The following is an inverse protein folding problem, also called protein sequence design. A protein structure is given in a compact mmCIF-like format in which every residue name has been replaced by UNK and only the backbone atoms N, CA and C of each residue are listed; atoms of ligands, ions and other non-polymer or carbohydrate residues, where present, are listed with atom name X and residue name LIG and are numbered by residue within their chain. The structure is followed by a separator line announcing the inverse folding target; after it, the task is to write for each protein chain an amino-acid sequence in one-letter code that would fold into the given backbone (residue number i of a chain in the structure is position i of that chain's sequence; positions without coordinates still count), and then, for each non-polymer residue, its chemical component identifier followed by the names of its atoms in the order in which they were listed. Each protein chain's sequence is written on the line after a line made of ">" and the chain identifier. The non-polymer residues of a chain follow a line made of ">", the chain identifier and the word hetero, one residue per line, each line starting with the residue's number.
data_IF_862058016374
#
_entry.id   IF_862058016374
#
_cell.length_a   1.000
_cell.length_b   1.000
_cell.length_c   1.000
_cell.angle_alpha   90.00
_cell.angle_beta   90.00
_cell.angle_gamma   90.00
#
_symmetry.space_group_name_H-M   'P 1'
#
loop_
_entity.id
_entity.type
_entity.pdbx_description
1 polymer ?
#
# COMPACT_ATOMS: atom_id res chain seq x y z
N UNK A 1 -0.39 -40.04 13.76
CA UNK A 1 -0.81 -40.86 14.97
C UNK A 1 -2.22 -39.32 15.26
N UNK A 2 -3.26 -39.58 16.42
CA UNK A 2 -4.09 -38.39 16.67
C UNK A 2 -3.68 -37.16 17.22
N UNK A 3 -4.46 -36.06 17.01
CA UNK A 3 -4.10 -34.97 18.28
C UNK A 3 -4.14 -35.14 19.40
N UNK A 4 -3.06 -34.92 19.93
CA UNK A 4 -2.99 -35.23 21.50
C UNK A 4 -2.84 -34.03 22.79
N UNK A 5 -3.63 -34.24 23.32
CA UNK A 5 -3.32 -32.86 24.55
C UNK A 5 -1.84 -32.74 25.45
N UNK A 6 -1.29 -31.72 25.56
CA UNK A 6 -0.03 -31.97 25.73
C UNK A 6 1.08 -32.23 25.30
N UNK A 7 0.73 -32.63 23.81
CA UNK A 7 1.93 -33.06 22.89
C UNK A 7 2.64 -32.36 22.38
N UNK A 8 3.92 -31.66 21.74
CA UNK A 8 4.49 -31.19 20.61
C UNK A 8 4.90 -31.76 19.39
N UNK A 9 4.83 -31.15 18.60
CA UNK A 9 4.94 -31.23 17.18
C UNK A 9 6.65 -30.95 16.69
N UNK A 10 7.05 -31.48 16.05
CA UNK A 10 8.06 -31.07 15.37
C UNK A 10 8.63 -31.24 13.86
N UNK A 11 9.08 -30.36 13.20
CA UNK A 11 9.05 -30.29 11.62
C UNK A 11 7.49 -30.64 10.86
N UNK A 12 7.39 -31.17 10.47
CA UNK A 12 6.43 -32.01 9.03
C UNK A 12 5.50 -30.45 8.31
N UNK A 13 4.42 -29.93 7.98
CA UNK A 13 4.02 -29.70 6.82
C UNK A 13 2.87 -28.91 7.33
N UNK A 14 2.52 -27.77 6.48
CA UNK A 14 1.25 -26.50 7.06
C UNK A 14 0.48 -27.78 6.43
N UNK A 15 0.10 -29.10 5.32
CA UNK A 15 -1.06 -30.00 5.25
C UNK A 15 -1.38 -30.69 6.80
N UNK A 16 -0.51 -30.77 8.03
CA UNK A 16 -0.77 -31.55 8.67
C UNK A 16 -0.78 -30.67 9.44
N UNK A 17 -1.20 -29.62 9.65
CA UNK A 17 -1.53 -28.57 10.71
C UNK A 17 -3.26 -28.49 10.22
N UNK A 18 -3.44 -28.29 8.66
CA UNK A 18 -4.90 -28.21 8.69
C UNK A 18 -5.34 -29.39 8.43
N UNK A 19 -4.84 -30.51 8.36
CA UNK A 19 -5.39 -31.59 8.70
C UNK A 19 -5.58 -32.39 9.93
N UNK A 20 -4.88 -32.16 11.24
CA UNK A 20 -4.86 -31.96 12.52
C UNK A 20 -6.26 -31.02 13.38
N UNK A 21 -6.26 -29.78 12.39
CA UNK A 21 -7.21 -29.09 12.95
C UNK A 21 -8.34 -29.08 12.30
N UNK A 22 -9.28 -29.91 11.26
CA UNK A 22 -9.85 -30.21 10.29
C UNK A 22 -10.24 -28.89 9.36
N UNK A 23 -9.33 -27.76 9.36
CA UNK A 23 -9.79 -26.19 8.70
C UNK A 23 -9.23 -26.03 7.15
N UNK A 24 -9.71 -25.41 6.70
CA UNK A 24 -9.66 -25.07 5.50
C UNK A 24 -8.53 -23.94 5.46
N UNK A 25 -7.74 -23.42 4.57
CA UNK A 25 -6.39 -22.52 4.47
C UNK A 25 -7.11 -20.87 4.63
N UNK A 26 -7.84 -21.04 4.03
CA UNK A 26 -8.97 -19.51 4.48
C UNK A 26 -9.63 -19.05 5.82
N UNK A 27 -9.70 -20.20 6.47
CA UNK A 27 -9.91 -20.08 8.14
C UNK A 27 -9.02 -20.05 8.98
N UNK A 28 -7.48 -20.18 8.47
CA UNK A 28 -6.62 -19.85 9.00
C UNK A 28 -5.77 -19.07 8.85
N UNK A 29 -5.81 -18.19 10.51
CA UNK A 29 -4.75 -16.45 10.06
C UNK A 29 -3.54 -16.93 10.65
N UNK A 30 -2.19 -16.80 9.86
CA UNK A 30 -1.33 -17.36 9.89
C UNK A 30 -0.47 -15.85 10.22
N UNK A 31 0.40 -15.48 11.95
CA UNK A 31 0.81 -14.48 12.38
C UNK A 31 2.58 -14.40 11.82
N UNK A 32 3.46 -13.83 11.55
CA UNK A 32 4.66 -13.86 11.45
C UNK A 32 5.49 -12.92 11.10
N UNK A 33 6.53 -12.63 11.26
CA UNK A 33 7.65 -11.44 10.98
C UNK A 33 8.46 -11.65 9.48
N UNK A 34 8.10 -13.12 8.95
CA UNK A 34 9.64 -13.34 7.51
C UNK A 34 8.25 -13.15 6.66
N UNK A 35 8.29 -12.12 5.90
CA UNK A 35 8.06 -12.11 4.78
C UNK A 35 8.19 -13.24 3.57
N UNK A 36 8.88 -13.74 3.66
CA UNK A 36 9.23 -14.86 2.83
C UNK A 36 8.92 -16.23 2.66
N UNK A 37 9.08 -16.71 4.39
CA UNK A 37 8.96 -17.89 4.98
C UNK A 37 7.51 -17.79 5.03
N UNK A 38 7.28 -16.71 6.07
CA UNK A 38 5.73 -16.80 6.66
C UNK A 38 4.56 -16.57 5.66
N UNK A 39 4.92 -15.34 5.44
CA UNK A 39 3.78 -14.27 4.80
C UNK A 39 3.41 -15.14 2.73
N UNK A 40 4.36 -15.01 1.91
CA UNK A 40 4.68 -15.59 0.88
C UNK A 40 4.40 -17.10 0.66
N UNK A 41 4.80 -17.73 1.44
CA UNK A 41 4.65 -19.57 1.04
C UNK A 41 3.45 -19.36 1.74
N UNK A 42 3.15 -19.07 2.89
CA UNK A 42 1.50 -19.84 3.37
C UNK A 42 0.58 -19.04 2.42
N UNK A 43 0.51 -18.04 1.69
CA UNK A 43 -0.54 -17.19 1.07
C UNK A 43 -0.51 -18.47 -0.60
N UNK A 44 0.69 -18.44 -0.85
CA UNK A 44 0.88 -19.30 -2.36
C UNK A 44 0.26 -20.59 -2.05
N UNK A 45 1.04 -21.05 -1.30
CA UNK A 45 0.87 -22.51 -1.15
C UNK A 45 -0.49 -23.09 -0.84
N UNK A 46 -1.00 -22.52 0.63
CA UNK A 46 -1.87 -22.78 1.27
C UNK A 46 -3.33 -22.12 0.81
N UNK A 47 -3.36 -20.61 0.63
CA UNK A 47 -4.03 -19.77 0.79
C UNK A 47 -4.19 -19.18 1.99
N UNK A 48 -3.57 -19.77 3.26
CA UNK A 48 -3.92 -18.92 3.89
C UNK A 48 -4.06 -17.25 4.25
N UNK A 49 -5.04 -17.27 5.54
CA UNK A 49 -4.86 -15.36 5.51
C UNK A 49 -3.77 -14.70 6.69
N UNK A 50 -3.23 -14.05 6.34
CA UNK A 50 -1.89 -13.44 6.62
C UNK A 50 -1.93 -12.11 7.55
N UNK A 51 -1.04 -12.58 8.35
CA UNK A 51 -0.76 -11.09 9.63
C UNK A 51 0.74 -11.12 9.51
N UNK A 52 1.22 -9.77 8.86
CA UNK A 52 2.54 -9.79 8.73
C UNK A 52 3.10 -8.29 10.07
N UNK A 53 3.59 -9.06 10.74
CA UNK A 53 4.36 -8.30 11.74
C UNK A 53 5.76 -7.51 11.59
N UNK A 54 5.58 -6.18 11.67
CA UNK A 54 6.66 -5.25 10.58
C UNK A 54 7.07 -4.19 12.19
N UNK A 55 7.58 -4.71 13.10
CA UNK A 55 8.02 -4.33 14.50
C UNK A 55 8.80 -2.42 14.40
N UNK A 56 9.40 -1.99 12.68
CA UNK A 56 10.04 -1.13 12.74
C UNK A 56 8.53 0.28 12.13
N UNK A 57 7.76 -0.62 11.49
CA UNK A 57 6.89 0.37 11.43
C UNK A 57 6.20 1.66 12.66
N UNK A 58 6.44 1.20 13.75
CA UNK A 58 5.78 2.05 14.51
C UNK A 58 7.10 3.67 14.38
N UNK A 59 8.63 3.44 14.13
CA UNK A 59 9.71 4.38 13.70
C UNK A 59 8.71 4.97 12.32
N UNK A 60 8.54 4.31 11.52
CA UNK A 60 8.07 4.69 10.11
C UNK A 60 7.16 5.52 10.43
N UNK A 61 6.22 5.32 11.08
CA UNK A 61 4.58 5.86 11.20
C UNK A 61 5.18 7.39 12.00
N UNK A 62 5.89 7.35 12.72
CA UNK A 62 6.05 8.11 13.40
C UNK A 62 7.04 9.70 12.66
N UNK A 63 7.95 8.76 11.88
CA UNK A 63 8.70 10.22 11.03
C UNK A 63 7.75 10.50 9.63
N UNK A 64 7.22 9.38 9.63
CA UNK A 64 5.83 9.43 8.00
C UNK A 64 5.36 11.03 8.52
N UNK A 65 4.80 11.24 9.81
CA UNK A 65 3.81 11.86 10.17
C UNK A 65 4.73 13.58 10.58
N UNK A 66 5.45 13.55 10.95
CA UNK A 66 6.71 14.72 10.82
C UNK A 66 7.31 15.15 9.49
N UNK A 67 7.21 14.28 8.74
CA UNK A 67 7.98 14.54 7.33
C UNK A 67 6.76 14.62 6.37
N UNK A 68 5.29 14.45 6.54
CA UNK A 68 4.75 14.13 5.45
C UNK A 68 4.40 15.74 4.37
N UNK A 69 4.76 17.05 5.20
CA UNK A 69 4.79 17.86 4.04
C UNK A 69 6.11 18.01 3.27
N UNK A 70 7.10 16.92 3.10
CA UNK A 70 7.94 16.93 2.47
C UNK A 70 7.86 15.98 0.85
N UNK A 71 6.36 14.92 1.29
CA UNK A 71 6.35 13.89 0.72
C UNK A 71 4.99 14.31 -0.24
N UNK A 72 3.84 15.29 0.82
CA UNK A 72 3.41 16.34 -0.20
C UNK A 72 3.93 17.35 -1.48
N UNK A 73 5.00 18.02 -0.76
CA UNK A 73 6.19 18.80 -1.40
C UNK A 73 6.58 17.74 -3.34
N UNK A 74 6.75 16.92 -2.63
CA UNK A 74 7.44 16.01 -3.70
C UNK A 74 6.20 15.81 -5.02
N UNK A 75 5.27 15.53 -4.66
CA UNK A 75 3.88 15.33 -5.01
C UNK A 75 3.45 15.75 -5.56
N UNK A 76 3.09 17.34 -5.29
CA UNK A 76 3.35 18.60 -6.19
C UNK A 76 4.07 18.73 -7.55
N UNK A 77 5.25 18.73 -7.03
CA UNK A 77 6.22 18.67 -8.14
C UNK A 77 6.05 17.71 -9.42
N UNK A 78 5.45 16.22 -8.98
CA UNK A 78 5.48 15.25 -10.08
C UNK A 78 4.17 15.53 -10.57
N UNK A 79 2.94 16.51 -10.17
CA UNK A 79 1.96 16.49 -10.67
C UNK A 79 2.39 17.96 -11.63
N UNK A 80 2.89 19.06 -11.33
CA UNK A 80 3.54 20.15 -12.10
C UNK A 80 4.37 19.57 -13.43
N UNK A 81 5.14 18.66 -13.03
CA UNK A 81 6.10 18.03 -14.04
C UNK A 81 4.85 17.61 -14.86
N UNK A 82 4.02 16.80 -14.90
CA UNK A 82 2.77 16.20 -15.59
C UNK A 82 2.41 17.23 -16.61
N UNK A 83 1.74 18.10 -15.80
CA UNK A 83 1.38 19.19 -16.51
C UNK A 83 2.26 20.25 -17.89
N UNK A 84 3.39 20.62 -17.13
CA UNK A 84 4.37 20.91 -18.05
C UNK A 84 4.21 19.91 -19.47
N UNK A 85 4.08 18.58 -19.17
CA UNK A 85 4.45 17.30 -20.10
C UNK A 85 3.24 17.71 -21.05
N UNK A 86 2.14 18.10 -20.53
CA UNK A 86 0.87 17.38 -21.57
C UNK A 86 0.20 18.12 -22.52
N UNK A 87 1.08 18.99 -22.87
CA UNK A 87 0.50 19.67 -24.06
C UNK A 87 1.70 19.47 -25.31
N UNK A 88 2.88 19.24 -24.91
CA UNK A 88 4.33 18.26 -25.40
C UNK A 88 3.78 16.56 -26.33
N UNK A 89 3.49 16.93 -27.70
CA UNK A 89 3.41 16.21 -28.76
C UNK A 89 4.13 15.41 -28.98
N UNK A 90 4.43 14.80 -30.35
CA UNK A 90 5.38 14.15 -30.73
C UNK A 90 5.98 14.48 -32.04
N UNK A 91 5.25 16.25 -32.45
CA UNK A 91 6.07 16.96 -32.84
C UNK A 91 6.78 17.75 -32.08
N UNK A 92 6.48 18.17 -30.93
CA UNK A 92 7.08 19.56 -30.79
C UNK A 92 8.55 18.96 -29.85
N UNK A 93 9.13 20.68 -30.63
CA UNK A 93 10.54 20.40 -31.00
C UNK A 93 10.95 21.45 -29.29
N UNK A 94 10.35 21.30 -28.42
CA UNK A 94 10.26 22.39 -27.68
C UNK A 94 10.60 21.25 -26.26
N UNK A 95 11.50 21.01 -25.79
CA UNK A 95 11.72 20.18 -24.58
C UNK A 95 11.47 21.34 -23.16
N UNK A 96 10.96 21.33 -22.35
CA UNK A 96 11.15 22.47 -21.29
C UNK A 96 12.78 22.05 -20.22
N UNK A 97 12.98 23.10 -19.91
CA UNK A 97 13.80 22.58 -19.12
C UNK A 97 13.37 22.34 -17.71
N UNK A 98 13.44 21.05 -17.58
CA UNK A 98 13.23 20.23 -15.85
C UNK A 98 14.28 20.37 -14.97
N UNK A 99 15.39 20.99 -15.30
CA UNK A 99 16.28 20.60 -14.46
C UNK A 99 16.95 21.03 -12.97
N UNK A 100 16.37 22.39 -12.53
CA UNK A 100 15.85 23.14 -11.91
C UNK A 100 14.37 22.00 -10.98
N UNK A 101 13.76 21.54 -11.36
CA UNK A 101 12.04 20.73 -11.09
C UNK A 101 13.03 19.32 -10.26
N UNK A 102 13.76 18.62 -10.83
CA UNK A 102 14.16 17.39 -11.07
C UNK A 102 15.56 17.66 -9.73
N UNK A 103 16.57 18.34 -9.55
CA UNK A 103 17.12 18.57 -8.79
C UNK A 103 16.64 19.21 -7.31
N UNK A 104 15.25 19.64 -7.33
CA UNK A 104 14.32 20.14 -5.83
C UNK A 104 13.89 18.42 -5.87
N UNK A 105 13.28 18.09 -6.82
CA UNK A 105 12.44 16.36 -6.23
C UNK A 105 14.07 15.22 -5.72
N UNK A 106 15.28 15.28 -6.15
CA UNK A 106 16.43 14.79 -5.39
C UNK A 106 16.35 15.13 -4.83
N UNK A 107 16.69 16.77 -4.18
CA UNK A 107 16.91 17.41 -2.39
C UNK A 107 16.05 17.21 -1.88
N UNK A 108 14.40 17.01 -1.82
CA UNK A 108 13.38 15.98 -0.96
C UNK A 108 13.52 14.79 -1.09
N UNK A 109 13.37 14.04 -2.09
CA UNK A 109 13.50 12.69 -1.74
C UNK A 109 14.45 12.20 -1.01
N UNK A 110 16.38 12.95 -0.85
CA UNK A 110 17.01 12.32 -0.21
C UNK A 110 17.32 13.30 1.52
N UNK A 111 16.32 14.06 1.98
CA UNK A 111 15.73 14.50 2.63
C UNK A 111 15.22 14.02 3.53
N UNK A 112 14.11 13.31 3.05
CA UNK A 112 12.94 12.51 3.06
C UNK A 112 13.39 11.07 3.84
N UNK A 113 14.64 10.38 2.94
CA UNK A 113 15.48 9.59 2.82
C UNK A 113 16.37 9.02 4.28
N UNK A 114 17.05 10.05 4.11
CA UNK A 114 17.80 10.22 5.69
C UNK A 114 17.23 10.34 7.03
N UNK A 115 16.00 10.97 7.46
CA UNK A 115 15.36 11.21 8.03
C UNK A 115 15.03 10.04 8.70
N UNK A 116 14.85 8.53 7.92
CA UNK A 116 14.42 6.90 8.31
C UNK A 116 15.37 6.91 8.57
N UNK A 117 16.62 7.20 8.14
CA UNK A 117 18.21 6.29 8.35
C UNK A 117 19.10 6.21 7.35
N UNK A 118 19.93 5.83 7.53
CA UNK A 118 21.26 6.08 6.06
C UNK A 118 20.76 5.41 5.00
N UNK A 119 20.17 4.48 4.85
CA UNK A 119 19.34 3.48 4.10
C UNK A 119 18.12 3.58 3.75
N UNK A 120 16.90 4.83 4.14
CA UNK A 120 15.78 5.33 4.26
C UNK A 120 14.82 4.33 4.69
N UNK A 121 13.57 4.85 4.28
CA UNK A 121 12.32 3.82 4.78
C UNK A 121 12.04 2.44 4.23
N UNK A 122 12.09 1.93 5.27
CA UNK A 122 11.62 0.18 4.65
C UNK A 122 10.98 -0.07 3.68
N UNK A 123 10.30 1.12 3.33
CA UNK A 123 8.93 1.16 2.50
C UNK A 123 9.02 1.71 1.33
N UNK A 124 9.65 3.07 1.26
CA UNK A 124 10.07 3.92 0.33
C UNK A 124 11.39 4.73 0.29
N UNK A 125 11.52 5.19 -1.31
CA UNK A 125 12.42 6.24 -1.28
C UNK A 125 12.11 7.35 -2.28
N UNK A 126 12.30 8.33 -1.51
CA UNK A 126 10.94 9.46 -2.03
C UNK A 126 9.93 9.14 -2.75
N UNK A 127 9.21 9.06 -3.97
CA UNK A 127 8.15 8.69 -4.18
C UNK A 127 8.30 7.14 -4.88
N UNK A 128 8.87 6.04 -4.60
CA UNK A 128 9.53 5.09 -5.35
C UNK A 128 8.92 4.10 -3.57
N UNK A 129 8.40 3.41 -4.00
CA UNK A 129 8.20 1.82 -3.25
C UNK A 129 9.60 1.07 -3.57
N UNK A 130 9.87 0.58 -2.45
CA UNK A 130 10.30 -0.42 -1.93
C UNK A 130 9.85 -2.18 -2.31
N UNK A 131 10.68 -3.04 -3.12
CA UNK A 131 10.29 -4.33 -3.16
C UNK A 131 9.45 -4.84 -1.79
N UNK A 132 10.13 -4.10 -0.48
CA UNK A 132 9.23 -5.00 0.51
C UNK A 132 7.78 -4.41 0.46
N UNK A 133 7.63 -2.92 0.53
CA UNK A 133 6.30 -2.40 0.30
C UNK A 133 5.79 -3.29 -0.49
N UNK A 134 6.18 -3.43 -1.89
CA UNK A 134 5.52 -4.28 -3.03
C UNK A 134 4.92 -5.41 -2.59
N UNK A 135 5.47 -6.00 -1.69
CA UNK A 135 5.52 -7.54 -1.21
C UNK A 135 4.74 -7.25 -0.44
N UNK A 136 4.75 -6.47 0.47
CA UNK A 136 3.93 -6.26 1.98
C UNK A 136 2.25 -5.66 1.65
N UNK A 137 2.45 -5.13 0.36
CA UNK A 137 0.56 -4.77 -0.11
C UNK A 137 0.17 -6.20 -0.74
N UNK A 138 1.25 -6.86 -1.34
CA UNK A 138 0.77 -8.08 -2.52
C UNK A 138 0.33 -9.75 -1.61
N UNK A 139 0.79 -9.39 -0.45
CA UNK A 139 0.78 -10.82 0.19
C UNK A 139 0.36 -10.78 1.46
N UNK A 140 0.54 -9.53 1.98
CA UNK A 140 0.18 -9.45 3.59
C UNK A 140 -1.66 -8.91 3.57
N UNK A 141 -2.32 -10.04 4.08
CA UNK A 141 -3.56 -9.56 4.17
C UNK A 141 -3.91 -8.59 5.44
N UNK A 142 -3.32 -8.57 6.56
CA UNK A 142 -3.36 -7.59 7.17
C UNK A 142 -1.53 -7.68 7.98
N UNK A 143 -1.24 -6.16 8.32
CA UNK A 143 0.32 -5.63 8.88
C UNK A 143 -0.09 -4.87 9.64
N UNK A 144 1.03 -5.09 10.70
CA UNK A 144 1.01 -4.04 11.79
C UNK A 144 2.57 -3.73 12.68
N UNK A 145 2.42 -2.88 13.13
CA UNK A 145 3.54 -3.07 14.37
C UNK A 145 3.80 -4.22 15.59
N UNK A 146 2.77 -4.97 15.86
CA UNK A 146 2.65 -5.83 17.18
C UNK A 146 1.14 -6.56 16.95
N UNK A 147 1.25 -8.17 16.18
CA UNK A 147 0.35 -8.59 16.99
C UNK A 147 -1.07 -8.49 17.61
N UNK A 148 -0.60 -7.69 19.07
CA UNK A 148 -1.38 -7.11 19.97
C UNK A 148 -2.15 -6.41 19.90
N UNK A 149 -2.13 -5.49 18.42
CA UNK A 149 -2.97 -4.51 18.01
C UNK A 149 -4.45 -5.14 17.90
N UNK A 150 -4.44 -6.38 17.16
CA UNK A 150 -5.63 -7.36 17.21
C UNK A 150 -6.36 -7.01 18.24
N UNK A 151 -5.59 -6.88 19.74
CA UNK A 151 -6.60 -7.28 20.89
C UNK A 151 -7.76 -6.12 20.72
N UNK A 152 -7.41 -4.97 20.61
CA UNK A 152 -8.07 -3.83 20.07
C UNK A 152 -9.69 -3.69 19.21
N UNK A 153 -9.76 -4.89 18.34
CA UNK A 153 -10.63 -5.21 17.64
C UNK A 153 -11.40 -6.11 18.27
N UNK A 154 -12.81 -6.39 17.63
CA UNK A 154 -13.45 -7.41 18.38
C UNK A 154 -13.15 -8.49 17.86
N UNK A 155 -13.89 -9.86 17.74
CA UNK A 155 -13.67 -11.39 17.23
C UNK A 155 -13.81 -11.09 15.61
N UNK A 156 -15.54 -10.65 16.18
CA UNK A 156 -16.62 -10.44 14.85
C UNK A 156 -16.24 -9.20 13.58
N UNK A 157 -14.91 -8.83 14.07
CA UNK A 157 -14.67 -7.07 13.02
C UNK A 157 -14.33 -8.10 11.95
N UNK A 158 -15.21 -7.24 10.72
CA UNK A 158 -14.93 -7.18 9.37
C UNK A 158 -13.54 -6.09 9.15
N UNK A 159 -12.31 -6.76 9.13
CA UNK A 159 -11.41 -5.97 7.75
C UNK A 159 -11.77 -5.97 6.19
N UNK A 160 -12.05 -4.51 5.78
CA UNK A 160 -12.62 -3.78 5.13
C UNK A 160 -11.25 -3.34 3.96
N UNK A 161 -10.44 -3.52 2.94
CA UNK A 161 -9.79 -2.82 1.92
C UNK A 161 -10.76 -2.31 0.85
N UNK A 162 -10.71 -0.80 0.42
CA UNK A 162 -11.20 -0.52 -0.88
C UNK A 162 -10.94 -1.40 -1.81
N UNK A 163 -11.98 -1.68 -2.75
CA UNK A 163 -11.80 -2.18 -4.49
C UNK A 163 -10.35 -1.40 -5.11
N UNK A 164 -9.80 -2.15 -5.41
CA UNK A 164 -8.74 -2.22 -6.26
C UNK A 164 -9.03 -1.79 -8.18
N UNK A 165 -9.62 -0.38 -8.13
CA UNK A 165 -9.81 -0.24 -9.34
C UNK A 165 -8.48 -0.20 -10.71
N UNK A 166 -8.96 -0.52 -11.68
CA UNK A 166 -8.12 -0.64 -12.75
C UNK A 166 -7.88 0.91 -13.58
N UNK A 167 -7.24 1.36 -14.21
CA UNK A 167 -7.10 2.96 -15.09
C UNK A 167 -7.93 3.27 -15.83
N UNK A 168 -9.00 2.18 -16.77
CA UNK A 168 -9.86 2.30 -17.64
C UNK A 168 -11.22 3.01 -16.70
N UNK A 169 -11.30 1.93 -15.69
CA UNK A 169 -12.44 2.17 -14.60
C UNK A 169 -12.60 3.38 -13.55
N UNK A 170 -11.56 3.97 -13.76
CA UNK A 170 -11.10 5.06 -12.77
C UNK A 170 -11.48 6.58 -13.93
N UNK A 171 -10.89 6.00 -15.25
CA UNK A 171 -11.30 7.30 -15.94
C UNK A 171 -12.90 7.54 -16.32
N UNK A 172 -13.74 6.35 -16.29
CA UNK A 172 -14.58 6.12 -16.47
C UNK A 172 -15.41 7.18 -15.40
N UNK A 173 -15.12 6.75 -14.37
CA UNK A 173 -16.06 7.43 -12.90
C UNK A 173 -15.70 8.99 -13.13
N UNK A 174 -13.85 9.21 -13.28
CA UNK A 174 -13.98 11.03 -13.43
C UNK A 174 -14.84 11.67 -14.64
N UNK A 175 -14.84 10.86 -15.92
CA UNK A 175 -15.56 11.64 -16.48
C UNK A 175 -17.12 11.60 -16.04
N UNK A 176 -17.48 10.68 -15.70
CA UNK A 176 -19.05 10.68 -15.23
C UNK A 176 -19.16 11.62 -13.61
N UNK A 177 -18.56 11.58 -13.30
CA UNK A 177 -18.47 12.86 -12.54
C UNK A 177 -18.55 14.41 -12.48
N UNK A 178 -17.31 14.76 -14.03
CA UNK A 178 -17.45 15.74 -14.68
C UNK A 178 -18.55 16.00 -15.23
N UNK A 179 -19.18 15.30 -16.08
CA UNK A 179 -20.80 15.19 -16.91
C UNK A 179 -22.04 15.68 -15.71
N UNK A 180 -21.91 15.10 -14.47
CA UNK A 180 -23.06 15.12 -13.33
C UNK A 180 -22.80 16.65 -12.92
N UNK A 181 -21.30 17.31 -13.05
CA UNK A 181 -21.30 18.74 -12.55
C UNK A 181 -21.90 19.79 -13.65
N UNK A 182 -21.19 19.37 -14.78
CA UNK A 182 -21.71 20.09 -15.96
C UNK A 182 -23.60 20.16 -15.86
N UNK A 183 -23.78 19.04 -15.69
CA UNK A 183 -25.23 19.26 -15.70
C UNK A 183 -25.86 20.25 -14.72
N UNK A 184 -25.51 19.67 -13.12
CA UNK A 184 -25.78 20.82 -12.55
C UNK A 184 -25.81 22.26 -12.21
N UNK A 185 -24.58 22.93 -13.03
CA UNK A 185 -24.33 24.30 -13.61
C UNK A 185 -24.71 24.75 -14.59
N UNK A 186 -25.90 23.73 -15.86
CA UNK A 186 -26.34 23.87 -16.10
C UNK A 186 -27.88 24.12 -15.70
N UNK A 187 -28.57 23.46 -14.98
CA UNK A 187 -29.71 23.86 -13.92
C UNK A 187 -29.48 25.03 -13.49
N UNK A 188 -28.68 25.49 -13.24
CA UNK A 188 -28.72 26.94 -12.46
C UNK A 188 -28.83 27.79 -13.19
N UNK A 189 -28.55 27.86 -14.46
CA UNK A 189 -28.51 29.15 -15.55
C UNK A 189 -29.32 28.94 -16.26
N UNK A 190 -30.20 27.73 -16.33
CA UNK A 190 -32.07 28.02 -16.73
C UNK A 190 -32.66 28.16 -15.61
N UNK A 191 -32.47 28.62 -14.59
CA UNK A 191 -33.33 29.41 -13.61
C UNK A 191 -33.62 30.87 -13.53
N UNK A 192 -32.85 31.43 -14.36
CA UNK A 192 -32.71 32.86 -14.26
C UNK A 192 -33.22 33.87 -15.54
N UNK A 193 -34.32 33.30 -15.77
CA UNK A 193 -34.95 33.95 -16.54
C UNK A 193 -36.86 33.99 -16.84
#
# INVERSE_FOLDING_TARGET
>A
GDLQHGTVYSGGSSDIVSELLDVKGKDILYVGDHIFGDILKSKKRQGWKTFLVVPELTKELQVWEEKKSHFEELKRLDVFLAELYKHLDSGSKECPDISAIKTRMNVLAYRMDISYGQMGSLLRSGSTQTLFASQLIRYADLYSSTCINLLHYPFNYLVMAPPVLMPHEVASQISAEVSSSDQSNRTLTSNKN
#
